data_IF_339835792501
#
_entry.id   IF_339835792501
#
_cell.length_a   1.000
_cell.length_b   1.000
_cell.length_c   1.000
_cell.angle_alpha   90.00
_cell.angle_beta   90.00
_cell.angle_gamma   90.00
#
_symmetry.space_group_name_H-M   'P 1'
#
loop_
_entity.id
_entity.type
_entity.pdbx_description
1 polymer ?
#
# COMPACT_ATOMS: atom_id res chain seq x y z
N UNK A 1 5.07 8.76 -12.79
CA UNK A 1 4.39 7.27 -13.55
C UNK A 1 5.35 6.52 -12.07
N UNK A 2 4.48 5.60 -11.69
CA UNK A 2 4.48 4.98 -10.12
C UNK A 2 5.28 3.59 -10.87
N UNK A 3 6.12 3.24 -9.90
CA UNK A 3 7.64 2.01 -10.43
C UNK A 3 6.78 1.06 -10.43
N UNK A 4 6.51 -0.15 -11.12
CA UNK A 4 5.58 -1.38 -11.09
C UNK A 4 6.75 -2.51 -10.10
N UNK A 5 6.02 -3.14 -9.53
CA UNK A 5 6.38 -3.45 -8.16
C UNK A 5 5.68 -5.31 -8.07
N UNK A 6 6.10 -6.25 -7.56
CA UNK A 6 6.12 -7.68 -7.20
C UNK A 6 5.58 -7.50 -6.10
N UNK A 7 5.28 -8.35 -5.01
CA UNK A 7 5.14 -8.14 -3.38
C UNK A 7 5.89 -8.73 -3.22
N UNK A 8 6.97 -9.77 -3.82
CA UNK A 8 8.65 -10.30 -3.05
C UNK A 8 9.32 -9.44 -3.72
N UNK A 9 9.30 -8.13 -4.17
CA UNK A 9 10.09 -7.02 -4.31
C UNK A 9 10.14 -5.97 -3.61
N UNK A 10 8.98 -6.13 -3.10
CA UNK A 10 8.62 -4.96 -1.37
C UNK A 10 9.64 -5.00 -0.53
N UNK A 11 10.39 -4.32 -0.51
CA UNK A 11 11.60 -4.50 0.88
C UNK A 11 12.53 -3.37 0.97
N UNK A 12 13.98 -3.46 1.45
CA UNK A 12 14.98 -2.54 1.25
C UNK A 12 15.44 -2.37 -0.24
N UNK A 13 15.71 -0.65 -0.54
CA UNK A 13 16.41 0.29 -1.57
C UNK A 13 15.75 -0.03 -2.49
N UNK A 14 13.86 0.53 -2.20
CA UNK A 14 13.43 0.78 -3.08
C UNK A 14 13.24 2.34 -3.54
N UNK A 15 13.13 2.72 -3.89
CA UNK A 15 13.74 4.53 -4.82
C UNK A 15 12.85 5.57 -3.88
N UNK A 16 14.13 6.14 -3.71
CA UNK A 16 13.90 6.85 -2.99
C UNK A 16 14.57 6.50 -1.50
N UNK A 17 15.25 5.35 -1.46
CA UNK A 17 15.69 5.01 0.00
C UNK A 17 14.63 4.58 0.87
N UNK A 18 13.39 4.21 0.10
CA UNK A 18 11.98 3.45 0.72
C UNK A 18 12.06 1.85 1.19
N UNK A 19 11.75 1.74 2.23
CA UNK A 19 12.01 0.40 2.68
C UNK A 19 10.30 0.28 3.50
N UNK A 20 9.83 -0.66 2.96
CA UNK A 20 8.51 -1.27 3.40
C UNK A 20 8.19 -2.74 4.03
N UNK A 21 8.26 -2.86 5.00
CA UNK A 21 7.86 -4.44 5.28
C UNK A 21 6.07 -4.83 4.83
N UNK A 22 6.27 -6.51 4.58
CA UNK A 22 5.38 -6.52 4.51
C UNK A 22 4.77 -8.03 5.36
N UNK A 23 4.09 -7.82 6.33
CA UNK A 23 4.01 -9.32 6.43
C UNK A 23 2.35 -9.69 6.13
N UNK A 24 2.29 -11.45 5.97
CA UNK A 24 0.76 -11.66 5.75
C UNK A 24 0.91 -12.64 6.70
N UNK A 25 -0.68 -12.54 7.30
CA UNK A 25 -1.49 -13.06 8.37
C UNK A 25 -2.49 -13.79 7.98
N UNK A 26 -2.54 -15.39 7.56
CA UNK A 26 -3.16 -15.71 6.98
C UNK A 26 -4.30 -16.18 7.59
N UNK A 27 -6.04 -15.75 7.04
CA UNK A 27 -7.25 -16.58 8.26
C UNK A 27 -7.09 -14.97 8.88
N UNK A 28 -7.19 -13.83 9.01
CA UNK A 28 -7.09 -13.30 9.96
C UNK A 28 -8.66 -11.98 9.04
N UNK A 29 -8.83 -12.28 8.19
CA UNK A 29 -10.49 -11.80 7.59
C UNK A 29 -10.82 -12.88 7.51
N UNK A 30 -12.37 -12.05 8.30
CA UNK A 30 -13.43 -13.25 8.54
C UNK A 30 -13.98 -13.35 7.12
N UNK A 31 -14.12 -12.77 5.98
CA UNK A 31 -14.72 -13.25 4.76
C UNK A 31 -13.45 -13.39 3.56
N UNK A 32 -14.11 -14.64 3.22
CA UNK A 32 -13.02 -15.24 2.06
C UNK A 32 -13.09 -14.48 1.28
N UNK A 33 -14.34 -13.62 0.51
CA UNK A 33 -14.07 -12.52 -0.44
C UNK A 33 -13.51 -10.93 -0.16
N UNK A 34 -13.05 -11.05 0.69
CA UNK A 34 -11.91 -9.35 1.35
C UNK A 34 -11.05 -10.52 1.60
N UNK A 35 -9.89 -8.86 1.77
CA UNK A 35 -8.98 -8.73 2.14
C UNK A 35 -8.83 -7.88 3.43
N UNK A 36 -7.93 -8.04 4.25
CA UNK A 36 -7.74 -6.61 5.34
C UNK A 36 -6.49 -6.22 5.01
N UNK A 37 -6.45 -5.03 5.05
CA UNK A 37 -4.91 -4.09 4.75
C UNK A 37 -4.86 -3.75 5.90
N UNK A 38 -3.33 -3.68 6.79
CA UNK A 38 -3.06 -2.72 7.69
C UNK A 38 -1.82 -2.11 7.24
N UNK A 39 -1.90 -0.95 6.93
CA UNK A 39 -1.19 0.11 6.48
C UNK A 39 -0.32 0.92 8.34
N UNK A 40 0.25 1.18 8.27
CA UNK A 40 1.49 1.66 8.96
C UNK A 40 2.90 2.41 8.82
N UNK A 41 3.41 3.05 9.75
CA UNK A 41 4.27 3.77 9.82
C UNK A 41 5.71 3.30 10.56
N UNK A 42 6.65 3.08 10.47
CA UNK A 42 7.65 3.08 11.83
C UNK A 42 8.05 3.98 11.95
N UNK A 43 9.52 3.78 13.08
CA UNK A 43 9.29 4.83 13.77
C UNK A 43 10.58 5.82 12.31
N UNK A 44 10.23 7.53 12.70
CA UNK A 44 10.67 8.45 12.58
C UNK A 44 10.25 8.73 10.68
N UNK A 45 9.72 8.03 10.25
CA UNK A 45 8.79 8.15 8.83
C UNK A 45 7.55 9.89 9.13
N UNK A 46 7.80 10.93 8.82
CA UNK A 46 7.55 11.98 8.86
C UNK A 46 6.53 12.57 7.79
N UNK A 47 6.95 12.14 6.48
CA UNK A 47 6.07 12.09 5.06
C UNK A 47 4.77 11.49 5.08
N UNK A 48 3.73 12.24 4.25
CA UNK A 48 2.86 11.42 3.87
C UNK A 48 2.61 10.25 3.21
N UNK A 49 1.89 9.05 3.66
CA UNK A 49 1.98 7.97 2.95
C UNK A 49 0.41 7.46 2.73
N UNK A 50 0.08 7.22 1.34
CA UNK A 50 -1.00 6.97 1.10
C UNK A 50 -0.75 5.26 0.40
N UNK A 51 -1.78 4.64 0.97
CA UNK A 51 -2.64 3.19 0.04
C UNK A 51 -3.47 3.84 -0.74
N UNK A 52 -3.70 3.42 -2.23
CA UNK A 52 -4.35 3.85 -3.24
C UNK A 52 -5.35 2.67 -4.17
N UNK A 53 -6.48 2.86 -4.32
CA UNK A 53 -6.78 1.56 -5.28
C UNK A 53 -6.97 2.83 -6.78
N UNK A 54 -6.50 2.44 -7.93
CA UNK A 54 -6.64 3.22 -9.21
C UNK A 54 -7.30 2.51 -9.97
N UNK A 55 -8.88 2.51 -10.71
CA UNK A 55 -9.46 1.60 -12.04
C UNK A 55 -8.31 1.58 -12.83
N UNK A 56 -8.28 0.56 -13.40
CA UNK A 56 -7.03 0.05 -14.37
C UNK A 56 -7.66 0.92 -15.73
N UNK A 57 -9.28 1.06 -16.41
CA UNK A 57 -9.88 1.87 -16.96
C UNK A 57 -9.71 3.55 -16.77
N UNK A 58 -8.77 3.87 -15.41
CA UNK A 58 -8.57 5.27 -15.06
C UNK A 58 -10.08 5.98 -14.41
N UNK A 59 -11.49 5.48 -14.60
CA UNK A 59 -12.36 6.00 -14.22
C UNK A 59 -12.41 6.50 -13.33
N UNK A 60 -11.69 6.25 -12.30
CA UNK A 60 -11.65 6.59 -10.41
C UNK A 60 -10.65 6.55 -9.89
N UNK A 61 -10.39 6.80 -8.34
CA UNK A 61 -9.21 7.39 -7.69
C UNK A 61 -9.21 7.29 -6.10
N UNK A 62 -9.18 5.99 -5.69
CA UNK A 62 -9.66 6.28 -3.83
C UNK A 62 -8.18 5.61 -3.33
N UNK A 63 -8.10 6.97 -2.20
CA UNK A 63 -7.11 6.17 -1.02
C UNK A 63 -7.97 5.59 0.16
N UNK A 64 -7.16 4.42 0.14
CA UNK A 64 -7.83 3.63 1.12
C UNK A 64 -7.29 3.57 2.47
N UNK A 65 -5.74 4.22 2.70
CA UNK A 65 -5.21 4.14 3.92
C UNK A 65 -4.30 5.81 3.60
N UNK A 66 -3.83 6.54 4.92
CA UNK A 66 -3.42 7.49 4.58
C UNK A 66 -2.95 7.82 5.93
N UNK A 67 -1.10 7.78 5.99
CA UNK A 67 -1.20 8.00 7.57
C UNK A 67 0.23 9.47 7.07
N UNK A 68 0.10 10.35 8.16
CA UNK A 68 1.07 11.52 8.47
C UNK A 68 1.24 11.41 9.77
N UNK A 69 2.62 11.77 9.85
CA UNK A 69 2.79 12.36 11.50
C UNK A 69 2.17 11.23 13.17
N UNK A 70 1.07 10.76 12.52
CA UNK A 70 0.63 9.61 13.43
C UNK A 70 0.82 8.71 13.07
N UNK A 71 1.35 7.67 14.12
CA UNK A 71 2.13 6.08 13.83
C UNK A 71 0.89 5.27 14.20
N UNK A 72 -0.52 5.54 14.35
CA UNK A 72 -1.67 4.52 14.87
C UNK A 72 -1.78 3.97 13.40
N UNK A 73 -1.84 2.71 13.28
CA UNK A 73 -1.89 1.80 12.32
C UNK A 73 -3.46 2.00 11.87
N UNK A 74 -4.11 1.86 10.08
CA UNK A 74 -4.90 1.80 9.83
C UNK A 74 -5.19 0.73 9.60
N UNK A 75 -6.36 -0.10 9.72
CA UNK A 75 -6.72 -1.03 9.27
C UNK A 75 -8.74 -0.95 8.32
N UNK A 76 -8.41 -1.45 6.96
CA UNK A 76 -8.91 -1.57 5.98
C UNK A 76 -9.72 -2.99 5.38
N UNK A 77 -10.66 -2.91 5.40
CA UNK A 77 -11.43 -4.29 4.16
C UNK A 77 -11.68 -3.62 3.17
N UNK A 78 -10.94 -4.39 1.80
CA UNK A 78 -11.21 -4.03 0.33
C UNK A 78 -12.30 -5.88 0.13
N UNK A 79 -13.24 -5.65 -0.97
CA UNK A 79 -13.07 -7.14 -1.44
C UNK A 79 -12.21 -6.94 -2.41
N UNK A 80 -12.04 -8.13 -2.62
CA UNK A 80 -10.79 -9.22 -3.58
C UNK A 80 -11.02 -8.73 -4.88
N UNK A 81 -11.66 -8.78 -5.12
CA UNK A 81 -12.82 -8.09 -6.74
C UNK A 81 -12.06 -7.15 -7.21
N UNK A 82 -11.90 -5.92 -6.12
CA UNK A 82 -11.66 -4.63 -6.44
C UNK A 82 -9.81 -4.81 -6.83
N UNK A 83 -9.43 -5.65 -7.02
CA UNK A 83 -7.62 -5.88 -7.08
C UNK A 83 -7.58 -6.49 -8.71
N UNK A 84 -8.81 -6.86 -8.93
CA UNK A 84 -9.03 -6.96 -10.78
C UNK A 84 -9.42 -5.75 -11.49
N UNK A 85 -10.11 -5.12 -10.73
CA UNK A 85 -10.47 -3.80 -11.35
C UNK A 85 -9.85 -2.52 -11.13
N UNK A 86 -8.62 -2.51 -10.24
CA UNK A 86 -7.69 -1.76 -9.42
C UNK A 86 -6.43 -1.98 -9.41
N UNK A 87 -5.41 -1.04 -9.63
CA UNK A 87 -4.65 -1.29 -9.32
C UNK A 87 -4.21 -0.92 -7.64
N UNK A 88 -3.47 -1.39 -7.45
CA UNK A 88 -3.23 -1.16 -5.74
C UNK A 88 -1.47 -0.12 -5.98
N UNK A 89 -1.30 0.92 -4.99
CA UNK A 89 -0.37 1.99 -5.46
C UNK A 89 -0.04 2.67 -4.19
N UNK A 90 1.03 2.45 -3.74
CA UNK A 90 1.55 2.89 -2.64
C UNK A 90 2.21 4.58 -3.33
N UNK A 91 1.66 5.52 -2.51
CA UNK A 91 2.01 6.74 -2.67
C UNK A 91 2.62 7.93 -1.47
N UNK A 92 3.16 8.79 -1.81
CA UNK A 92 4.37 9.35 -0.94
C UNK A 92 4.41 10.93 -1.07
N UNK A 93 4.01 11.46 0.20
CA UNK A 93 4.31 13.41 0.01
C UNK A 93 6.08 13.58 -0.79
N UNK A 94 5.97 14.51 -2.12
CA UNK A 94 7.02 15.08 -1.87
C UNK A 94 7.15 16.44 -1.91
N UNK A 95 8.92 16.69 -2.17
CA UNK A 95 9.09 18.27 -1.59
C UNK A 95 7.72 19.37 -2.25
N UNK A 96 7.16 20.50 -1.41
CA UNK A 96 6.05 21.09 -1.55
C UNK A 96 4.69 20.16 -1.47
N UNK A 97 4.68 19.33 -0.92
CA UNK A 97 3.44 18.67 -0.43
C UNK A 97 2.70 17.41 -1.34
N UNK A 98 3.60 17.47 -2.33
CA UNK A 98 2.86 16.64 -3.69
C UNK A 98 2.42 15.70 -3.31
N UNK A 99 1.81 15.15 -3.34
CA UNK A 99 1.54 13.32 -2.92
C UNK A 99 1.39 12.96 -4.59
N UNK A 100 2.56 11.70 -4.42
CA UNK A 100 2.98 10.89 -5.62
C UNK A 100 2.94 9.53 -5.72
N UNK A 101 2.01 8.96 -6.80
CA UNK A 101 1.97 7.59 -6.78
C UNK A 101 3.58 6.94 -6.87
N UNK A 102 4.22 6.00 -6.17
CA UNK A 102 5.33 5.84 -6.14
C UNK A 102 5.28 3.88 -6.50
N UNK A 103 5.10 3.65 -6.24
CA UNK A 103 4.51 1.99 -6.24
C UNK A 103 3.85 1.55 -6.85
N UNK A 104 3.36 0.84 -8.00
CA UNK A 104 2.14 0.02 -8.46
C UNK A 104 2.35 -1.27 -7.85
N UNK A 105 1.56 -2.49 -7.53
CA UNK A 105 1.48 -4.18 -7.12
C UNK A 105 1.18 -4.29 -8.12
N UNK A 106 1.67 -5.02 -9.26
CA UNK A 106 1.10 -5.32 -10.22
C UNK A 106 1.09 -7.02 -10.24
N UNK A 107 1.09 -7.84 -9.60
CA UNK A 107 0.69 -9.15 -9.25
C UNK A 107 -0.50 -9.28 -7.34
N UNK A 108 -0.88 -8.37 -7.30
CA UNK A 108 -1.92 -7.92 -6.30
C UNK A 108 -2.85 -8.37 -5.87
N UNK A 109 -3.92 -8.82 -7.37
CA UNK A 109 -4.81 -9.73 -7.32
C UNK A 109 -4.52 -11.07 -7.83
N UNK A 110 -3.73 -11.78 -7.69
CA UNK A 110 -2.64 -12.60 -7.68
C UNK A 110 -2.62 -13.45 -6.65
N UNK A 111 -1.67 -12.45 -5.96
CA UNK A 111 -0.71 -12.61 -4.42
C UNK A 111 -1.83 -11.92 -3.27
N UNK A 112 -2.79 -11.37 -2.93
CA UNK A 112 -3.22 -10.82 -2.13
C UNK A 112 -4.37 -11.80 -2.01
N UNK A 113 -4.67 -12.85 -1.76
CA UNK A 113 -5.96 -13.83 -1.32
C UNK A 113 -6.86 -13.25 -0.30
N UNK A 114 -8.22 -13.07 -0.32
CA UNK A 114 -9.28 -13.22 0.58
C UNK A 114 -9.01 -13.92 1.66
N UNK A 115 -9.92 -13.51 2.66
CA UNK A 115 -9.47 -14.30 3.71
C UNK A 115 -8.10 -13.86 4.63
N UNK A 116 -7.25 -13.24 4.18
CA UNK A 116 -5.96 -13.30 5.12
C UNK A 116 -5.65 -11.54 5.35
N UNK A 117 -5.13 -10.90 6.42
CA UNK A 117 -3.98 -9.80 6.57
C UNK A 117 -3.11 -9.96 5.98
N UNK A 118 -2.89 -8.34 4.86
CA UNK A 118 -1.39 -7.83 4.82
C UNK A 118 -1.32 -6.69 5.15
N UNK A 119 -0.14 -7.19 6.12
CA UNK A 119 0.78 -5.93 6.69
C UNK A 119 1.76 -5.29 5.75
N UNK A 120 0.87 -4.15 6.01
CA UNK A 120 2.49 -2.85 5.17
C UNK A 120 2.91 -1.89 5.88
N UNK A 121 4.04 -1.63 6.42
CA UNK A 121 4.65 -0.46 7.30
C UNK A 121 5.67 -0.39 6.26
N UNK A 122 5.76 1.16 5.93
CA UNK A 122 6.63 1.89 5.77
C UNK A 122 7.54 2.14 6.68
N UNK A 123 8.62 1.29 7.05
CA UNK A 123 9.92 1.74 7.63
C UNK A 123 10.97 2.63 7.95
N UNK A 124 11.27 3.17 6.30
CA UNK A 124 12.18 4.20 5.81
C UNK A 124 11.74 4.98 4.67
N UNK A 125 12.01 6.10 4.81
CA UNK A 125 11.70 7.07 3.34
C UNK A 125 12.77 7.86 3.64
N UNK A 126 13.44 8.35 2.30
CA UNK A 126 14.54 9.68 1.82
C UNK A 126 13.44 11.25 1.66
N UNK A 127 13.43 12.31 2.14
CA UNK A 127 13.23 13.10 1.56
C UNK A 127 14.38 13.47 0.52
N UNK A 128 13.44 13.66 -0.72
CA UNK A 128 14.06 14.34 -1.77
C UNK A 128 13.37 15.22 -2.10
#
# INVERSE_FOLDING_TARGET
MPIDVRLDEIGPGMQDGDEILVEVLPGMCRSKHKLKIRFALGPHVTWWKGLVLRRKDQSGYRTIAELQDDQRPIEVEIDHVELYESDLLFSKAKLFGVHTDMYRLTDAEVVLKGGNQYNFTWIRDKAK
#
